data_IF_879495299760
#
_entry.id   IF_879495299760
#
_cell.length_a   1.000
_cell.length_b   1.000
_cell.length_c   1.000
_cell.angle_alpha   90.00
_cell.angle_beta   90.00
_cell.angle_gamma   90.00
#
_symmetry.space_group_name_H-M   'P 1'
#
loop_
_entity.id
_entity.type
_entity.pdbx_description
1 polymer ?
#
# COMPACT_ATOMS: atom_id res chain seq x y z
N UNK A 1 -12.43 -37.88 -20.46
CA UNK A 1 -12.89 -36.16 -21.13
C UNK A 1 -11.44 -35.00 -21.02
N UNK A 2 -11.14 -35.56 -21.90
CA UNK A 2 -9.93 -34.33 -21.97
C UNK A 2 -9.96 -33.43 -22.45
N UNK A 3 -9.37 -31.99 -22.60
CA UNK A 3 -9.85 -30.42 -22.35
C UNK A 3 -10.59 -30.52 -23.38
N UNK A 4 -10.39 -30.92 -24.53
CA UNK A 4 -10.80 -31.23 -26.36
C UNK A 4 -12.41 -31.17 -26.19
N UNK A 5 -12.50 -32.43 -26.26
CA UNK A 5 -13.73 -32.96 -25.79
C UNK A 5 -14.69 -32.07 -24.57
N UNK A 6 -14.57 -31.58 -23.79
CA UNK A 6 -14.95 -30.52 -22.97
C UNK A 6 -15.53 -29.03 -23.35
N UNK A 7 -14.73 -28.99 -24.40
CA UNK A 7 -14.92 -27.50 -24.62
C UNK A 7 -15.40 -27.63 -26.22
N UNK A 8 -15.22 -29.01 -26.85
CA UNK A 8 -16.61 -28.90 -27.72
C UNK A 8 -18.11 -29.73 -27.45
N UNK A 9 -17.80 -30.53 -26.32
CA UNK A 9 -19.53 -30.69 -25.17
C UNK A 9 -19.79 -28.95 -24.90
N UNK A 10 -19.29 -28.30 -24.38
CA UNK A 10 -19.78 -26.88 -23.48
C UNK A 10 -19.88 -25.69 -24.79
N UNK A 11 -18.97 -25.89 -25.71
CA UNK A 11 -19.41 -25.05 -26.91
C UNK A 11 -20.49 -25.29 -27.75
N UNK A 12 -20.91 -26.81 -27.90
CA UNK A 12 -22.18 -27.40 -28.38
C UNK A 12 -23.53 -26.42 -27.49
N UNK A 13 -23.12 -26.96 -26.04
CA UNK A 13 -24.29 -26.79 -25.51
C UNK A 13 -24.52 -25.21 -25.03
N UNK A 14 -24.02 -23.68 -25.45
CA UNK A 14 -23.69 -22.80 -25.32
C UNK A 14 -24.10 -22.34 -26.94
N UNK A 15 -24.25 -23.08 -28.03
CA UNK A 15 -24.73 -22.77 -29.65
C UNK A 15 -26.22 -22.99 -29.31
N UNK A 16 -26.46 -24.27 -28.84
CA UNK A 16 -27.96 -24.86 -28.25
C UNK A 16 -29.12 -23.61 -27.97
N UNK A 17 -28.56 -22.92 -27.06
CA UNK A 17 -28.77 -21.95 -26.08
C UNK A 17 -29.04 -20.48 -27.02
N UNK A 18 -27.89 -20.26 -27.60
CA UNK A 18 -27.23 -19.16 -27.94
C UNK A 18 -26.96 -18.98 -29.64
N UNK A 19 -27.75 -19.33 -30.39
CA UNK A 19 -27.74 -19.46 -32.05
C UNK A 19 -26.72 -18.98 -33.06
N UNK A 20 -27.24 -17.25 -32.21
CA UNK A 20 -26.57 -16.40 -33.27
C UNK A 20 -25.17 -15.93 -33.20
N UNK A 21 -24.39 -16.28 -31.93
CA UNK A 21 -22.81 -16.03 -31.20
C UNK A 21 -22.42 -17.04 -32.81
N UNK A 22 -20.80 -16.07 -32.21
CA UNK A 22 -19.84 -17.05 -33.65
C UNK A 22 -18.60 -17.38 -32.31
N UNK A 23 -18.13 -18.70 -32.43
CA UNK A 23 -17.19 -19.04 -32.26
C UNK A 23 -16.01 -18.26 -32.70
N UNK A 24 -14.94 -17.35 -31.83
CA UNK A 24 -13.66 -16.57 -31.97
C UNK A 24 -12.73 -17.06 -31.23
N UNK A 25 -11.53 -17.84 -31.68
CA UNK A 25 -10.06 -18.12 -31.39
C UNK A 25 -9.41 -17.05 -30.77
N UNK A 26 -9.61 -15.94 -31.94
CA UNK A 26 -8.60 -14.49 -31.59
C UNK A 26 -9.37 -13.40 -31.57
N UNK A 27 -9.24 -12.47 -30.43
CA UNK A 27 -9.65 -11.35 -29.55
C UNK A 27 -11.65 -11.56 -29.61
N UNK A 28 -11.89 -12.70 -28.73
CA UNK A 28 -13.38 -12.91 -28.51
C UNK A 28 -13.64 -11.47 -28.01
N UNK A 29 -15.09 -11.34 -28.30
CA UNK A 29 -15.67 -10.39 -27.23
C UNK A 29 -15.79 -10.32 -25.95
N UNK A 30 -16.28 -11.73 -25.80
CA UNK A 30 -16.24 -12.36 -24.64
C UNK A 30 -15.70 -14.05 -24.78
N UNK A 31 -14.75 -13.83 -23.38
CA UNK A 31 -14.30 -15.56 -23.13
C UNK A 31 -14.36 -15.66 -22.17
N UNK A 32 -15.19 -17.14 -22.37
CA UNK A 32 -16.00 -17.77 -21.57
C UNK A 32 -14.88 -18.87 -21.06
N UNK A 33 -14.32 -18.54 -19.14
CA UNK A 33 -13.31 -19.61 -18.85
C UNK A 33 -14.15 -20.71 -18.29
N UNK A 34 -13.59 -21.65 -18.04
CA UNK A 34 -14.21 -22.74 -17.51
C UNK A 34 -13.20 -24.02 -16.69
N UNK A 35 -12.81 -23.49 -15.52
CA UNK A 35 -12.45 -24.27 -14.42
C UNK A 35 -13.04 -25.53 -13.57
N UNK A 36 -12.82 -26.54 -14.15
CA UNK A 36 -13.51 -28.02 -13.38
C UNK A 36 -12.23 -28.44 -12.46
N UNK A 37 -12.62 -28.46 -11.23
CA UNK A 37 -12.40 -29.19 -10.03
C UNK A 37 -12.59 -29.76 -9.13
N UNK A 38 -12.72 -30.53 -8.00
CA UNK A 38 -13.10 -32.01 -7.56
C UNK A 38 -14.47 -31.47 -7.24
N UNK A 39 -14.25 -30.24 -6.36
CA UNK A 39 -15.18 -29.80 -5.42
C UNK A 39 -16.41 -28.91 -6.36
N UNK A 40 -16.21 -28.38 -7.45
CA UNK A 40 -17.14 -27.61 -8.16
C UNK A 40 -16.77 -27.20 -9.48
N UNK A 41 -17.07 -26.50 -10.40
CA UNK A 41 -16.84 -26.08 -11.85
C UNK A 41 -17.35 -24.71 -11.62
N UNK A 42 -15.75 -23.62 -12.12
CA UNK A 42 -16.17 -22.38 -11.97
C UNK A 42 -16.05 -21.68 -13.38
N UNK A 43 -17.37 -20.90 -13.31
CA UNK A 43 -17.47 -20.19 -14.75
C UNK A 43 -17.19 -18.25 -14.50
N UNK A 44 -16.37 -18.46 -15.32
CA UNK A 44 -16.01 -17.21 -15.59
C UNK A 44 -15.72 -16.45 -17.12
N UNK A 45 -16.19 -15.04 -17.35
CA UNK A 45 -16.19 -13.99 -18.63
C UNK A 45 -15.37 -13.03 -18.59
N UNK A 46 -15.30 -12.48 -17.60
CA UNK A 46 -14.45 -11.15 -17.14
C UNK A 46 -13.20 -10.90 -16.21
N UNK A 47 -12.27 -10.91 -16.81
CA UNK A 47 -10.91 -10.32 -15.73
C UNK A 47 -11.15 -9.03 -15.46
N UNK A 48 -11.32 -8.44 -14.19
CA UNK A 48 -11.50 -7.44 -13.50
C UNK A 48 -9.60 -7.23 -12.80
N UNK A 49 -8.77 -6.04 -13.37
CA UNK A 49 -7.80 -5.89 -13.05
C UNK A 49 -7.68 -5.26 -11.75
N UNK A 50 -7.43 -5.99 -10.64
CA UNK A 50 -7.27 -5.76 -9.07
C UNK A 50 -5.98 -4.74 -9.32
N UNK A 51 -5.92 -3.80 -7.89
CA UNK A 51 -4.54 -2.93 -7.48
C UNK A 51 -3.33 -3.73 -7.39
N UNK A 52 -3.54 -4.95 -7.59
CA UNK A 52 -1.26 -6.01 -7.73
C UNK A 52 -1.19 -5.27 -6.59
N UNK A 53 0.17 -6.40 -6.53
CA UNK A 53 0.58 -6.16 -4.96
C UNK A 53 1.00 -7.42 -4.25
N UNK A 54 1.46 -7.73 -3.44
CA UNK A 54 0.98 -8.51 -1.96
C UNK A 54 0.46 -7.72 -1.09
N UNK A 55 -0.24 -8.94 -0.40
CA UNK A 55 -1.02 -8.76 0.76
C UNK A 55 -0.21 -8.06 1.74
N UNK A 56 -0.86 -6.85 2.40
CA UNK A 56 -0.23 -5.85 3.74
C UNK A 56 -0.06 -7.02 4.37
N UNK A 57 1.41 -6.46 5.40
CA UNK A 57 1.58 -7.62 6.65
C UNK A 57 2.82 -8.71 5.80
N UNK A 58 2.20 -9.06 4.71
CA UNK A 58 3.57 -10.22 4.22
C UNK A 58 5.32 -9.99 4.14
N UNK A 59 5.39 -8.62 3.91
CA UNK A 59 6.53 -8.45 4.07
C UNK A 59 7.30 -7.71 5.29
N UNK A 60 6.53 -8.27 6.47
CA UNK A 60 6.15 -7.61 7.96
C UNK A 60 6.18 -6.13 8.42
N UNK A 61 6.54 -5.53 9.22
CA UNK A 61 6.30 -4.12 9.25
C UNK A 61 7.23 -2.96 9.55
N UNK A 62 7.28 -1.59 9.15
CA UNK A 62 8.08 -0.63 8.73
C UNK A 62 7.40 0.48 8.84
N UNK A 63 8.49 1.75 9.29
CA UNK A 63 8.00 2.79 10.28
C UNK A 63 8.04 4.08 8.98
N UNK A 64 7.09 4.32 8.44
CA UNK A 64 7.13 5.76 7.97
C UNK A 64 7.02 6.83 8.15
N UNK A 65 8.22 7.40 7.59
CA UNK A 65 7.97 8.93 8.51
C UNK A 65 7.38 9.92 7.18
N UNK A 66 6.49 10.19 8.22
CA UNK A 66 5.57 10.88 7.29
C UNK A 66 5.51 12.71 7.41
N UNK A 67 5.37 13.17 6.24
CA UNK A 67 5.95 14.52 6.04
C UNK A 67 4.43 15.21 5.76
N UNK A 68 4.05 16.35 5.44
CA UNK A 68 3.18 17.43 4.76
C UNK A 68 3.63 17.23 3.15
N UNK A 69 4.62 16.56 2.90
CA UNK A 69 4.97 16.76 1.40
C UNK A 69 4.13 15.77 0.75
N UNK A 70 4.47 15.81 -0.98
CA UNK A 70 4.00 14.83 -2.08
C UNK A 70 4.47 13.26 -1.47
N UNK A 71 6.06 12.91 -1.39
CA UNK A 71 6.98 12.09 -1.75
C UNK A 71 6.32 10.77 -0.33
N UNK A 72 6.70 11.09 0.42
CA UNK A 72 6.21 10.38 1.57
C UNK A 72 4.94 9.83 1.52
N UNK A 73 3.61 10.28 1.34
CA UNK A 73 2.69 8.76 1.00
C UNK A 73 2.73 8.09 -0.22
N UNK A 74 3.68 8.71 -1.22
CA UNK A 74 3.80 7.67 -2.06
C UNK A 74 4.77 6.52 -1.97
N UNK A 75 5.86 6.84 -0.56
CA UNK A 75 6.68 6.38 -0.73
C UNK A 75 5.90 5.02 -0.13
N UNK A 76 4.60 5.26 0.95
CA UNK A 76 3.78 4.58 1.88
C UNK A 76 3.08 3.66 1.09
N UNK A 77 2.69 4.31 0.10
CA UNK A 77 1.61 3.29 -0.48
C UNK A 77 2.51 2.45 -1.39
N UNK A 78 3.60 2.71 -2.01
CA UNK A 78 4.21 1.30 -2.83
C UNK A 78 4.91 0.60 -1.41
N UNK A 79 5.01 0.76 -0.44
CA UNK A 79 5.51 0.20 0.59
C UNK A 79 4.15 -1.34 0.96
N UNK A 80 3.25 -0.33 1.34
CA UNK A 80 1.64 -1.09 1.29
C UNK A 80 1.67 -2.12 -0.22
N UNK A 81 1.54 -1.62 -1.03
CA UNK A 81 1.97 -2.33 -2.70
C UNK A 81 2.75 -3.81 -2.35
N UNK A 82 4.07 -3.62 -1.94
CA UNK A 82 4.98 -4.43 -1.38
C UNK A 82 4.59 -5.64 -0.49
N UNK A 83 3.79 -5.21 0.45
CA UNK A 83 3.23 -5.95 1.63
C UNK A 83 3.97 -5.76 2.80
N UNK A 84 4.17 -4.29 2.82
CA UNK A 84 4.70 -3.82 4.28
C UNK A 84 3.13 -3.32 5.08
N UNK A 85 3.38 -3.73 6.55
CA UNK A 85 2.20 -3.27 7.16
C UNK A 85 3.03 -1.89 7.89
N UNK A 86 2.51 -0.46 6.94
CA UNK A 86 3.17 0.85 7.88
C UNK A 86 2.60 1.04 9.46
N UNK A 87 3.37 1.66 9.86
CA UNK A 87 3.15 2.80 10.95
C UNK A 87 3.71 4.16 10.51
N UNK A 88 2.88 5.04 10.34
CA UNK A 88 3.02 6.46 10.13
C UNK A 88 3.72 7.33 11.49
N UNK A 89 5.08 8.00 10.96
CA UNK A 89 5.65 8.87 12.09
C UNK A 89 5.83 10.17 11.97
N UNK A 90 5.13 11.17 12.60
CA UNK A 90 5.05 12.60 12.07
C UNK A 90 5.47 13.34 13.54
N UNK A 91 6.68 14.09 12.91
CA UNK A 91 7.51 14.71 14.03
C UNK A 91 6.56 16.35 13.43
N UNK A 92 5.86 16.69 15.10
CA UNK A 92 5.12 18.09 15.54
C UNK A 92 6.61 18.98 16.41
N UNK A 93 6.88 20.20 15.42
CA UNK A 93 7.84 21.01 16.55
C UNK A 93 6.63 21.97 16.30
N UNK A 94 5.45 22.81 17.18
CA UNK A 94 5.06 23.56 17.35
C UNK A 94 5.95 25.39 18.32
N UNK A 95 5.91 26.09 17.86
CA UNK A 95 5.27 26.69 17.18
C UNK A 95 5.77 26.91 15.12
N UNK A 96 6.92 26.24 14.85
CA UNK A 96 7.78 25.65 13.44
C UNK A 96 6.62 25.07 12.62
N UNK A 97 5.90 24.03 12.74
CA UNK A 97 5.03 23.49 12.39
C UNK A 97 3.75 24.00 12.59
N UNK A 98 2.62 24.27 11.78
CA UNK A 98 1.53 24.68 11.98
C UNK A 98 -0.02 23.80 12.57
N UNK A 99 -0.76 24.23 13.20
CA UNK A 99 -1.81 23.23 13.30
C UNK A 99 -2.52 22.32 11.84
N UNK A 100 -1.98 22.90 11.20
CA UNK A 100 -2.35 22.86 9.14
C UNK A 100 -1.51 21.19 8.99
N UNK A 101 0.10 21.49 9.53
CA UNK A 101 0.77 20.60 8.86
C UNK A 101 0.15 18.77 9.89
N UNK A 102 0.13 19.04 10.90
CA UNK A 102 -0.48 18.03 11.85
C UNK A 102 -1.98 17.40 11.21
N UNK A 103 -2.66 17.88 10.85
CA UNK A 103 -3.92 17.90 10.06
C UNK A 103 -3.84 17.27 8.99
N UNK A 104 -2.91 17.75 8.12
CA UNK A 104 -2.22 17.16 6.53
C UNK A 104 -1.91 15.87 6.93
N UNK A 105 -0.94 15.51 7.96
CA UNK A 105 -0.39 14.37 7.94
C UNK A 105 -1.51 13.21 8.29
N UNK A 106 -2.30 13.85 9.32
CA UNK A 106 -3.30 12.47 9.28
C UNK A 106 -4.05 12.60 8.60
N UNK A 107 -4.62 13.41 7.57
CA UNK A 107 -5.54 12.84 5.96
C UNK A 107 -4.45 12.15 5.29
N UNK A 108 -3.37 12.74 5.01
CA UNK A 108 -2.84 11.53 4.18
C UNK A 108 -2.45 10.40 5.07
N UNK A 109 -2.42 10.13 6.12
CA UNK A 109 -2.82 8.93 6.89
C UNK A 109 -4.33 7.89 6.45
N UNK A 110 -4.83 8.51 6.55
CA UNK A 110 -6.21 7.84 6.34
C UNK A 110 -6.71 7.95 4.98
N UNK A 111 -5.95 8.78 4.08
CA UNK A 111 -5.72 8.35 2.47
C UNK A 111 -5.34 6.74 2.33
N UNK A 112 -4.12 6.53 2.86
CA UNK A 112 -3.08 5.47 3.03
C UNK A 112 -4.44 3.95 3.18
N UNK A 113 -5.25 4.45 4.54
CA UNK A 113 -5.67 3.28 4.74
C UNK A 113 -6.34 2.51 3.41
N UNK A 114 -6.92 3.18 2.63
CA UNK A 114 -7.58 2.66 1.35
C UNK A 114 -6.70 1.51 1.06
N UNK A 115 -5.54 1.44 0.81
CA UNK A 115 -4.55 0.36 0.54
C UNK A 115 -3.97 -0.47 1.24
N UNK A 116 -3.78 -0.24 2.78
CA UNK A 116 -3.40 -1.23 3.63
C UNK A 116 -4.48 -1.58 4.66
N UNK A 117 -5.18 -0.92 4.94
CA UNK A 117 -6.57 -0.95 6.28
C UNK A 117 -6.37 -0.17 7.58
N UNK A 118 -5.89 -0.68 8.76
CA UNK A 118 -5.25 0.00 9.71
C UNK A 118 -3.96 0.42 9.42
N UNK A 119 -3.80 1.79 9.66
CA UNK A 119 -2.16 2.36 9.80
C UNK A 119 -2.35 3.33 11.23
N UNK A 120 -1.41 2.70 12.31
CA UNK A 120 -1.28 3.60 13.48
C UNK A 120 -0.31 5.25 12.80
N UNK A 121 -0.78 5.79 13.69
CA UNK A 121 -0.18 7.17 13.65
C UNK A 121 0.90 7.79 15.38
N UNK A 122 1.63 7.92 14.67
CA UNK A 122 2.77 8.35 15.98
C UNK A 122 2.77 9.65 15.76
N UNK A 123 2.50 10.86 16.71
CA UNK A 123 2.74 12.02 16.19
C UNK A 123 4.51 11.81 17.57
N UNK A 124 5.21 12.88 17.21
CA UNK A 124 6.40 12.30 17.80
C UNK A 124 6.67 14.27 18.45
N UNK A 125 6.46 14.48 19.46
CA UNK A 125 6.74 16.10 20.15
C UNK A 125 8.36 16.29 19.62
N UNK A 126 8.88 17.34 18.97
CA UNK A 126 9.93 17.43 18.64
C UNK A 126 10.55 18.90 19.04
N UNK A 127 9.62 19.89 19.26
CA UNK A 127 10.05 21.21 19.34
C UNK A 127 11.48 21.38 20.29
N UNK A 128 11.40 21.15 21.26
CA UNK A 128 12.67 20.71 22.55
C UNK A 128 13.67 20.17 21.61
N UNK A 129 13.65 18.94 21.38
CA UNK A 129 15.20 18.77 20.32
C UNK A 129 15.46 19.70 19.10
N UNK A 130 14.31 20.16 19.02
CA UNK A 130 14.75 21.16 17.41
C UNK A 130 15.14 22.56 17.76
N UNK A 131 14.60 22.75 19.14
CA UNK A 131 15.50 24.03 19.92
C UNK A 131 17.01 23.59 20.62
N UNK A 132 16.90 23.29 21.29
CA UNK A 132 18.39 22.58 21.20
C UNK A 132 18.96 22.34 20.38
N UNK A 133 18.99 21.81 19.13
CA UNK A 133 19.45 21.56 17.50
C UNK A 133 20.10 23.21 17.46
N UNK A 134 19.27 23.74 17.29
CA UNK A 134 19.14 25.37 16.88
C UNK A 134 20.38 26.00 17.39
N UNK A 135 20.36 25.73 18.70
CA UNK A 135 21.35 26.45 20.04
C UNK A 135 22.45 26.01 20.02
N UNK A 136 22.97 25.06 19.90
CA UNK A 136 24.07 24.08 20.31
C UNK A 136 24.77 23.79 18.90
N UNK A 137 23.81 23.87 17.68
CA UNK A 137 24.94 22.99 16.44
C UNK A 137 25.07 24.67 15.53
N UNK A 138 26.18 24.47 14.82
CA UNK A 138 26.67 24.99 13.76
C UNK A 138 25.14 25.31 12.92
N UNK A 139 24.99 26.52 12.41
CA UNK A 139 24.12 26.79 10.98
C UNK A 139 24.28 25.42 9.86
N UNK A 140 25.43 25.19 9.36
CA UNK A 140 25.63 24.45 8.38
C UNK A 140 25.14 23.06 8.57
N UNK A 141 25.18 22.66 9.58
CA UNK A 141 24.51 20.94 10.61
C UNK A 141 23.42 21.33 10.86
N UNK A 142 22.31 22.24 10.85
CA UNK A 142 21.37 22.32 11.93
C UNK A 142 20.14 21.13 10.63
N UNK A 143 20.23 21.11 9.56
CA UNK A 143 19.32 20.33 8.87
C UNK A 143 19.63 18.80 9.21
N UNK A 144 21.26 19.06 9.26
CA UNK A 144 21.69 17.23 8.96
C UNK A 144 21.51 16.63 10.51
N UNK A 145 21.64 17.56 11.07
CA UNK A 145 21.30 16.77 12.81
C UNK A 145 19.94 16.38 13.09
N UNK A 146 18.80 17.44 12.63
CA UNK A 146 17.91 17.65 12.26
C UNK A 146 17.20 16.27 12.01
N UNK A 147 17.60 15.77 10.49
CA UNK A 147 17.47 14.70 10.02
C UNK A 147 17.99 13.62 11.01
N UNK A 148 19.25 13.49 11.04
CA UNK A 148 19.79 12.24 12.41
C UNK A 148 19.24 11.50 13.37
N UNK A 149 18.18 13.03 14.43
CA UNK A 149 17.91 12.68 15.33
C UNK A 149 16.39 12.28 15.09
N UNK A 150 15.60 12.53 14.13
CA UNK A 150 14.19 12.21 13.13
C UNK A 150 14.53 10.41 13.28
N UNK A 151 15.69 9.81 12.44
CA UNK A 151 15.88 8.79 12.10
C UNK A 151 16.61 8.35 13.57
N UNK A 152 17.02 8.17 14.79
CA UNK A 152 17.15 7.72 15.43
C UNK A 152 16.09 7.17 16.34
N UNK A 153 15.01 8.54 16.53
CA UNK A 153 13.58 8.54 17.39
C UNK A 153 12.97 7.31 16.84
N UNK A 154 12.97 7.59 15.20
CA UNK A 154 12.09 6.55 14.51
C UNK A 154 12.70 5.11 14.93
N UNK A 155 14.12 4.76 14.87
CA UNK A 155 14.78 3.61 15.10
C UNK A 155 14.22 3.22 16.27
N UNK A 156 13.92 3.82 17.52
CA UNK A 156 13.47 3.30 18.74
C UNK A 156 12.00 2.96 18.65
N UNK A 157 11.47 3.76 17.79
CA UNK A 157 10.24 3.32 18.16
C UNK A 157 9.43 2.08 17.15
N UNK A 158 11.06 2.16 16.21
CA UNK A 158 11.06 1.13 15.51
C UNK A 158 11.05 -0.70 15.66
N UNK A 159 12.25 -0.87 16.51
CA UNK A 159 12.61 -1.52 17.71
C UNK A 159 11.30 -1.77 18.71
N UNK A 160 11.13 -0.83 19.39
CA UNK A 160 10.02 -1.31 20.07
C UNK A 160 8.47 -1.65 19.67
N UNK A 161 8.27 -1.51 18.41
CA UNK A 161 7.13 -1.47 17.48
C UNK A 161 7.30 -2.72 16.78
N UNK A 162 8.55 -4.31 16.90
CA UNK A 162 9.37 -4.86 16.46
C UNK A 162 8.77 -4.65 14.71
N UNK A 163 9.47 -3.80 14.35
CA UNK A 163 8.88 -3.16 12.85
C UNK A 163 10.75 -3.52 12.26
N UNK A 164 10.77 -3.51 10.92
CA UNK A 164 12.17 -4.16 10.17
C UNK A 164 12.83 -3.32 9.62
N UNK A 165 12.23 -1.72 8.85
CA UNK A 165 12.43 -0.82 8.51
C UNK A 165 12.01 0.26 8.51
N UNK A 166 12.71 1.50 8.20
CA UNK A 166 12.38 2.99 8.40
C UNK A 166 11.95 3.37 7.00
N UNK A 167 11.34 4.26 6.69
CA UNK A 167 10.57 4.27 5.23
C UNK A 167 10.07 5.63 5.09
#
# INVERSE_FOLDING_TARGET
MDSRELNQYLGSAVFEVLPDIQAQMKGPDVNLKVEIREEAAYLSYENIKGAGGLPVGTAGRGMLMLSGGIDSPVAGYLALKRGVDIEAVHFASPPYTSPGALKKAQDLTRKLTKFGGNIDFIEVPFTEIQEEIKEKAPEAYLMTLTRRFMMRITDLIREERNGLVII
#
